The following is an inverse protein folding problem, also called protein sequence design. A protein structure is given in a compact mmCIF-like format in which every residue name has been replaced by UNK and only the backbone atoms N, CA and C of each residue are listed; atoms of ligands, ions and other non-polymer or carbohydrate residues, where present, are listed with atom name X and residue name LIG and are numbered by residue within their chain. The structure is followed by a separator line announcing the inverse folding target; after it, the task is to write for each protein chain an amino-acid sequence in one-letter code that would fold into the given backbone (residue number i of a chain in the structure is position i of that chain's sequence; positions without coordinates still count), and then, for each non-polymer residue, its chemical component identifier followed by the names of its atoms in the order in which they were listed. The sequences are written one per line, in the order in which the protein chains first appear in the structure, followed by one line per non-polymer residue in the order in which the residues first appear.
data_IF_021491300296
#
_entry.id   IF_021491300296
#
_cell.length_a   1.000
_cell.length_b   1.000
_cell.length_c   1.000
_cell.angle_alpha   90.00
_cell.angle_beta   90.00
_cell.angle_gamma   90.00
#
_symmetry.space_group_name_H-M   'P 1'
#
loop_
_entity.id
_entity.type
_entity.pdbx_description
1 polymer ?
#
# COMPACT_ATOMS: atom_id res chain seq x y z
N UNK A 1 19.31 -33.40 -27.93
CA UNK A 1 20.53 -33.75 -26.84
C UNK A 1 19.98 -32.58 -25.53
N UNK A 2 19.58 -33.36 -24.13
CA UNK A 2 19.11 -32.73 -23.15
C UNK A 2 20.60 -32.68 -22.55
N UNK A 3 20.85 -31.60 -21.80
CA UNK A 3 21.82 -32.15 -20.75
C UNK A 3 21.33 -32.76 -19.60
N UNK A 4 22.04 -33.66 -18.63
CA UNK A 4 21.19 -34.43 -17.53
C UNK A 4 21.76 -32.81 -16.30
N UNK A 5 20.45 -32.39 -15.90
CA UNK A 5 20.58 -31.15 -14.76
C UNK A 5 21.26 -32.50 -13.66
N UNK A 6 22.46 -31.86 -12.92
CA UNK A 6 23.22 -32.80 -12.29
C UNK A 6 22.18 -32.20 -10.57
N UNK A 7 21.63 -33.46 -10.45
CA UNK A 7 21.05 -33.45 -8.70
C UNK A 7 21.81 -33.05 -8.04
N UNK A 8 23.05 -33.12 -8.05
CA UNK A 8 24.20 -32.21 -7.18
C UNK A 8 23.91 -30.33 -7.40
N UNK A 9 23.57 -30.60 -8.09
CA UNK A 9 22.99 -28.54 -8.70
C UNK A 9 22.44 -28.10 -7.95
N UNK A 10 21.34 -28.93 -7.66
CA UNK A 10 20.16 -29.37 -7.07
C UNK A 10 20.25 -28.92 -5.88
N UNK A 11 20.42 -29.89 -5.31
CA UNK A 11 21.00 -30.07 -3.72
C UNK A 11 21.39 -29.10 -2.96
N UNK A 12 22.52 -29.07 -3.57
CA UNK A 12 23.88 -27.81 -3.09
C UNK A 12 22.84 -25.87 -2.90
N UNK A 13 21.84 -26.08 -4.23
CA UNK A 13 21.02 -24.99 -3.80
C UNK A 13 19.74 -24.74 -2.58
N UNK A 14 19.27 -25.90 -2.14
CA UNK A 14 18.84 -26.79 -1.10
C UNK A 14 19.30 -26.85 0.37
N UNK A 15 20.57 -26.50 0.56
CA UNK A 15 21.21 -26.45 1.88
C UNK A 15 22.20 -25.07 2.20
N UNK A 16 21.55 -23.83 0.97
CA UNK A 16 22.11 -23.04 1.64
C UNK A 16 21.01 -22.18 2.73
N UNK A 17 22.01 -21.80 3.73
CA UNK A 17 20.84 -21.04 4.56
C UNK A 17 20.33 -19.77 3.91
N UNK A 18 18.88 -19.96 3.73
CA UNK A 18 18.44 -19.36 3.28
C UNK A 18 18.53 -17.60 3.49
N UNK A 19 19.55 -16.94 2.71
CA UNK A 19 19.75 -15.41 2.45
C UNK A 19 18.35 -14.71 2.93
N UNK A 20 18.35 -14.47 4.25
CA UNK A 20 17.26 -13.53 4.64
C UNK A 20 16.98 -12.89 3.36
N UNK A 21 15.40 -13.08 2.74
CA UNK A 21 15.34 -12.35 1.23
C UNK A 21 15.00 -10.80 1.57
N UNK A 22 15.87 -9.74 1.07
CA UNK A 22 15.42 -8.62 1.60
C UNK A 22 13.93 -8.07 1.41
N UNK A 23 13.13 -8.38 2.70
CA UNK A 23 11.59 -7.93 2.83
C UNK A 23 11.26 -6.86 1.79
N UNK A 24 10.34 -6.73 1.03
CA UNK A 24 9.64 -5.71 0.37
C UNK A 24 9.44 -4.68 1.36
N UNK A 25 9.55 -3.13 1.67
CA UNK A 25 8.95 -2.62 2.50
C UNK A 25 7.53 -2.47 2.31
N UNK A 26 6.62 -2.95 3.48
CA UNK A 26 5.18 -2.75 2.87
C UNK A 26 4.44 -1.31 3.56
N UNK A 27 3.68 -0.69 2.87
CA UNK A 27 2.84 0.33 3.07
C UNK A 27 2.10 0.29 4.33
N UNK A 28 2.75 1.08 5.81
CA UNK A 28 2.38 0.81 7.07
C UNK A 28 0.78 0.95 6.80
N UNK A 29 0.13 0.55 8.03
CA UNK A 29 -1.26 0.34 8.30
C UNK A 29 -1.96 1.39 8.59
N UNK A 30 -1.33 2.38 9.58
CA UNK A 30 -1.33 3.63 10.09
C UNK A 30 -1.98 4.64 9.37
N UNK A 31 -1.50 4.44 7.60
CA UNK A 31 -1.81 5.25 6.53
C UNK A 31 -3.00 4.96 6.18
N UNK A 32 -4.24 5.87 5.60
CA UNK A 32 -4.98 6.01 4.83
C UNK A 32 -4.81 6.07 3.79
N UNK A 33 -5.44 5.30 2.60
CA UNK A 33 -5.41 5.73 1.34
C UNK A 33 -5.94 7.03 1.19
N UNK A 34 -5.11 7.49 0.54
CA UNK A 34 -6.48 8.88 -0.12
C UNK A 34 -6.36 8.75 -1.75
N UNK A 35 -6.24 8.24 -2.86
CA UNK A 35 -6.14 7.89 -4.64
C UNK A 35 -5.93 6.69 -4.58
N UNK A 36 -6.50 6.11 -5.43
CA UNK A 36 -6.45 4.64 -6.19
C UNK A 36 -6.50 4.94 -7.51
N UNK A 37 -5.00 3.93 -8.00
CA UNK A 37 -5.86 4.16 -9.48
C UNK A 37 -5.16 5.62 -10.25
N UNK A 38 -3.85 6.29 -9.26
CA UNK A 38 -3.50 7.93 -9.48
C UNK A 38 -2.51 7.46 -10.75
N UNK A 39 -2.34 7.92 -12.18
CA UNK A 39 -1.85 7.77 -13.26
C UNK A 39 -0.24 8.29 -12.76
N UNK A 40 0.79 7.98 -12.70
CA UNK A 40 2.13 8.95 -12.95
C UNK A 40 3.07 8.54 -13.75
N UNK A 41 3.38 8.24 -14.85
CA UNK A 41 4.96 8.52 -15.44
C UNK A 41 4.34 7.20 -16.48
N UNK A 42 3.22 6.88 -16.39
CA UNK A 42 2.69 5.47 -16.91
C UNK A 42 2.38 4.06 -16.46
N UNK A 43 3.04 4.37 -14.58
CA UNK A 43 2.30 3.36 -13.87
C UNK A 43 0.97 4.03 -12.95
N UNK A 44 0.26 2.95 -12.43
CA UNK A 44 -0.27 2.85 -11.94
C UNK A 44 -0.32 2.70 -10.40
N UNK A 45 -0.70 3.83 -9.22
CA UNK A 45 -0.62 3.85 -7.88
C UNK A 45 -1.50 3.95 -7.41
N UNK A 46 -1.31 3.52 -6.06
CA UNK A 46 -2.23 4.17 -4.78
C UNK A 46 -1.45 5.05 -3.96
N UNK A 47 -2.26 6.24 -3.60
CA UNK A 47 -1.19 7.08 -2.65
C UNK A 47 -1.90 7.01 -1.41
N UNK A 48 -1.15 6.86 -0.09
CA UNK A 48 -1.76 7.08 1.41
C UNK A 48 -0.64 7.98 1.76
N UNK A 49 -1.56 8.47 3.05
CA UNK A 49 -1.31 9.59 3.81
C UNK A 49 -2.03 9.88 4.83
N UNK A 50 -2.42 11.06 4.80
CA UNK A 50 -2.96 11.93 5.65
C UNK A 50 -4.29 13.30 5.18
N UNK A 51 -5.29 13.33 5.49
CA UNK A 51 -5.98 14.52 5.21
C UNK A 51 -5.63 15.83 6.15
N UNK A 52 -4.96 16.46 5.85
CA UNK A 52 -4.73 17.82 7.06
C UNK A 52 -5.79 18.91 6.86
N UNK A 53 -6.19 19.02 8.08
CA UNK A 53 -7.05 20.44 8.01
C UNK A 53 -6.79 21.62 7.20
N UNK A 54 -5.36 22.07 7.04
CA UNK A 54 -4.80 23.57 6.31
C UNK A 54 -4.15 22.92 5.29
N UNK A 55 -3.36 22.08 5.26
CA UNK A 55 -2.46 22.10 3.77
C UNK A 55 -3.07 21.12 2.63
N UNK A 56 -3.64 20.58 2.86
CA UNK A 56 -4.78 20.22 1.79
C UNK A 56 -4.27 18.13 2.46
N UNK A 57 -3.94 17.13 1.03
CA UNK A 57 -3.71 15.83 1.25
C UNK A 57 -1.71 15.52 1.41
N UNK A 58 -1.29 15.43 2.33
CA UNK A 58 0.07 14.69 2.52
C UNK A 58 0.24 13.42 2.27
N UNK A 59 1.23 12.82 1.15
CA UNK A 59 1.35 11.86 1.16
C UNK A 59 2.81 11.31 1.41
N UNK A 60 2.13 9.83 2.60
CA UNK A 60 3.28 9.83 3.58
C UNK A 60 4.48 8.57 2.21
N UNK A 61 3.31 7.82 1.87
CA UNK A 61 3.82 6.39 0.99
C UNK A 61 2.76 6.13 -0.18
N UNK A 62 3.50 5.33 -1.34
CA UNK A 62 2.69 5.17 -2.65
C UNK A 62 3.51 3.47 -2.72
N UNK A 63 1.99 2.97 -3.02
CA UNK A 63 2.16 1.78 -3.32
C UNK A 63 1.57 1.34 -5.45
N UNK A 64 2.14 0.19 -5.77
CA UNK A 64 1.39 -0.70 -6.88
C UNK A 64 0.16 -0.31 -6.70
N UNK A 65 -1.19 0.02 -7.57
CA UNK A 65 -2.40 -0.30 -7.47
C UNK A 65 -2.70 -1.98 -7.62
N UNK A 66 -3.36 -2.13 -6.28
CA UNK A 66 -3.84 -3.63 -6.02
C UNK A 66 -2.45 -4.11 -5.10
N UNK A 67 -1.41 -3.80 -4.50
CA UNK A 67 -0.09 -4.13 -3.85
C UNK A 67 -0.41 -3.52 -2.78
N UNK A 68 0.20 -3.87 -1.80
CA UNK A 68 0.64 -3.53 -0.61
C UNK A 68 2.12 -3.15 -0.43
N UNK A 69 3.05 -3.10 -1.60
CA UNK A 69 4.15 -3.10 -1.60
C UNK A 69 4.81 -1.55 -1.45
N UNK A 70 5.59 -0.43 -0.91
CA UNK A 70 5.78 0.41 -0.75
C UNK A 70 6.74 0.60 -1.51
N UNK A 71 6.75 1.34 -2.29
CA UNK A 71 7.81 2.22 -3.67
C UNK A 71 7.94 3.47 -3.04
N UNK A 72 7.81 4.05 -2.44
CA UNK A 72 8.05 5.32 -1.91
C UNK A 72 9.84 5.83 -2.40
N UNK A 73 10.35 5.24 -1.52
CA UNK A 73 11.75 5.13 -1.92
C UNK A 73 11.79 6.05 -3.51
N UNK A 74 10.85 5.27 -4.47
CA UNK A 74 11.27 5.32 -5.95
C UNK A 74 10.63 6.76 -6.15
N UNK A 75 10.01 7.43 -5.60
CA UNK A 75 9.97 8.46 -5.54
C UNK A 75 10.02 9.90 -4.86
N UNK A 76 10.72 10.71 -5.73
CA UNK A 76 11.11 12.38 -4.80
C UNK A 76 10.19 12.43 -3.99
N UNK A 77 10.25 13.23 -2.68
CA UNK A 77 9.29 13.82 -1.89
C UNK A 77 8.62 15.22 -2.40
N UNK A 78 9.45 15.42 -3.34
CA UNK A 78 8.86 17.02 -4.29
C UNK A 78 8.28 16.50 -5.14
N UNK A 79 7.51 15.03 -5.56
CA UNK A 79 6.93 14.49 -6.47
C UNK A 79 5.58 13.91 -5.72
N UNK A 80 6.25 13.33 -4.69
CA UNK A 80 4.83 12.92 -3.27
C UNK A 80 4.09 14.28 -3.24
N UNK A 81 4.75 15.43 -2.56
CA UNK A 81 3.43 16.85 -2.63
C UNK A 81 3.14 17.28 -3.74
N UNK A 82 3.48 16.78 -4.94
CA UNK A 82 2.79 17.11 -5.66
C UNK A 82 1.62 16.53 -6.08
N UNK A 83 1.65 14.91 -5.72
CA UNK A 83 0.72 13.98 -5.68
C UNK A 83 -0.85 13.99 -5.23
N UNK A 84 0.05 14.61 -4.16
CA UNK A 84 -1.01 15.49 -3.00
C UNK A 84 -2.01 16.21 -2.84
N UNK A 85 -2.00 17.38 -3.94
CA UNK A 85 -2.57 18.54 -4.96
C UNK A 85 -3.39 18.02 -5.39
N UNK A 86 -3.22 16.78 -6.00
CA UNK A 86 -3.94 16.23 -7.18
C UNK A 86 -5.06 15.44 -6.59
N UNK A 87 -5.33 15.59 -5.62
CA UNK A 87 -6.31 14.46 -4.02
C UNK A 87 -7.07 15.71 -3.95
N UNK A 88 -8.66 15.28 -4.43
CA UNK A 88 -9.55 16.04 -3.63
C UNK A 88 -10.12 15.58 -2.30
N UNK A 89 -9.61 16.52 -1.15
CA UNK A 89 -9.80 16.19 0.29
C UNK A 89 -11.50 16.11 0.42
N UNK A 90 -12.19 16.54 -0.16
CA UNK A 90 -13.43 16.67 0.42
C UNK A 90 -13.60 15.05 0.55
N UNK A 91 -13.84 14.71 -0.83
CA UNK A 91 -13.64 13.00 -1.31
C UNK A 91 -13.29 12.17 -0.59
N UNK A 92 -12.05 12.23 -0.23
CA UNK A 92 -11.30 11.82 1.30
C UNK A 92 -12.02 11.82 2.34
N UNK A 93 -12.05 12.96 3.05
CA UNK A 93 -12.78 13.02 4.31
C UNK A 93 -14.16 12.16 4.19
N UNK A 94 -15.28 12.48 3.08
CA UNK A 94 -16.58 11.40 2.48
C UNK A 94 -16.23 10.07 3.05
N UNK A 95 -14.99 9.46 2.29
CA UNK A 95 -14.95 8.22 2.15
C UNK A 95 -14.33 7.63 3.73
N UNK A 96 -13.93 8.72 4.23
CA UNK A 96 -13.34 8.58 5.42
C UNK A 96 -14.42 8.37 6.67
N UNK A 97 -15.20 8.76 6.23
CA UNK A 97 -16.46 9.28 6.81
C UNK A 97 -17.73 7.83 7.15
N UNK A 98 -17.96 7.72 5.71
CA UNK A 98 -18.34 6.01 5.20
C UNK A 98 -17.96 5.19 5.79
N UNK A 99 -16.55 4.82 5.66
CA UNK A 99 -15.94 3.79 6.67
C UNK A 99 -15.91 3.67 8.08
N UNK A 100 -15.77 4.63 8.52
CA UNK A 100 -16.14 5.31 10.40
C UNK A 100 -17.55 4.58 10.38
N UNK A 101 -19.14 5.21 9.75
CA UNK A 101 -20.19 4.64 9.94
C UNK A 101 -20.49 3.35 9.61
N UNK A 102 -19.81 2.70 8.49
CA UNK A 102 -19.72 0.96 8.11
C UNK A 102 -19.09 0.41 9.22
N UNK A 103 -18.19 0.42 10.28
CA UNK A 103 -17.81 0.14 11.06
C UNK A 103 -18.29 0.11 12.39
N UNK A 104 -18.58 1.09 12.26
CA UNK A 104 -19.95 1.64 13.74
C UNK A 104 -21.06 0.51 13.93
N UNK A 105 -21.63 0.74 12.45
CA UNK A 105 -22.77 -0.48 12.34
C UNK A 105 -22.26 -1.64 12.52
N UNK A 106 -21.27 -1.94 12.10
CA UNK A 106 -20.89 -3.61 11.94
C UNK A 106 -20.48 -4.07 13.44
N UNK A 107 -19.86 -3.16 14.11
CA UNK A 107 -19.66 -3.06 15.47
C UNK A 107 -20.89 -3.57 16.84
N UNK A 108 -22.30 -2.31 16.26
CA UNK A 108 -23.27 -2.68 16.83
C UNK A 108 -24.04 -3.71 16.82
N UNK A 109 -24.32 -4.66 14.66
CA UNK A 109 -24.47 -6.03 14.54
C UNK A 109 -23.93 -6.90 15.75
N UNK A 110 -22.50 -6.84 15.56
CA UNK A 110 -21.55 -7.81 15.81
C UNK A 110 -21.63 -8.00 17.59
N UNK A 111 -22.58 -6.53 18.87
CA UNK A 111 -23.04 -6.73 19.55
C UNK A 111 -24.26 -7.12 20.14
N UNK A 112 -25.35 -7.14 19.29
CA UNK A 112 -26.54 -7.66 18.92
C UNK A 112 -26.40 -8.76 18.67
N UNK A 113 -25.54 -9.16 18.39
CA UNK A 113 -25.20 -10.64 17.75
C UNK A 113 -25.23 -11.94 19.38
N UNK A 114 -24.05 -11.32 19.15
CA UNK A 114 -23.43 -11.91 20.94
C UNK A 114 -24.40 -12.02 22.25
N UNK A 115 -24.71 -10.62 22.28
CA UNK A 115 -25.97 -10.71 23.44
C UNK A 115 -27.31 -11.19 23.42
#
# INVERSE_FOLDING_TARGET
MNAPVSIAILAARATLPSNPQPEQPQVPDNLSRLATRYLHGNLILDLHGYADEDEGCSVEAVSLTGTRDDISELVSPAQMKQMGWAVDRAAVRAKQASRAEDRADRAAWDRAAIG
#
